data_IF_567676537777
#
_entry.id   IF_567676537777
#
_cell.length_a   1.000
_cell.length_b   1.000
_cell.length_c   1.000
_cell.angle_alpha   90.00
_cell.angle_beta   90.00
_cell.angle_gamma   90.00
#
_symmetry.space_group_name_H-M   'P 1'
#
loop_
_entity.id
_entity.type
_entity.pdbx_description
1 polymer ?
#
# COMPACT_ATOMS: atom_id res chain seq x y z
N UNK A 1 17.25 -23.26 -1.45
CA UNK A 1 18.54 -22.45 -1.76
C UNK A 1 19.16 -23.21 -0.26
N UNK A 2 18.37 -23.51 0.95
CA UNK A 2 19.24 -24.13 2.50
C UNK A 2 18.83 -25.70 1.87
N UNK A 3 17.89 -26.46 1.33
CA UNK A 3 17.83 -27.71 1.39
C UNK A 3 18.76 -28.13 0.25
N UNK A 4 19.43 -27.15 -0.54
CA UNK A 4 20.75 -27.89 -1.52
C UNK A 4 21.73 -27.40 -0.97
N UNK A 5 22.09 -26.57 -0.16
CA UNK A 5 23.34 -26.05 0.75
C UNK A 5 23.79 -27.26 1.83
N UNK A 6 22.39 -28.02 2.49
CA UNK A 6 22.61 -28.70 3.14
C UNK A 6 21.70 -30.00 3.00
N UNK A 7 21.91 -31.11 2.66
CA UNK A 7 21.48 -31.70 1.73
C UNK A 7 20.70 -32.58 3.20
N UNK A 8 22.08 -33.04 4.05
CA UNK A 8 21.44 -33.72 5.14
C UNK A 8 20.37 -33.35 6.52
N UNK A 9 20.06 -32.18 6.30
CA UNK A 9 19.04 -31.13 6.63
C UNK A 9 17.77 -30.70 5.93
N UNK A 10 17.38 -31.46 4.46
CA UNK A 10 16.53 -31.14 3.60
C UNK A 10 15.17 -31.48 4.20
N UNK A 11 15.32 -32.16 5.40
CA UNK A 11 13.67 -33.17 5.75
C UNK A 11 13.24 -32.28 6.68
N UNK A 12 14.06 -31.24 7.57
CA UNK A 12 13.77 -30.39 8.37
C UNK A 12 13.31 -28.76 8.16
N UNK A 13 13.04 -28.60 6.60
CA UNK A 13 13.08 -27.44 6.05
C UNK A 13 11.56 -27.99 5.43
N UNK A 14 10.17 -27.33 6.42
CA UNK A 14 8.87 -27.32 6.86
C UNK A 14 8.68 -26.10 5.43
N UNK A 15 9.50 -25.10 6.15
CA UNK A 15 8.83 -23.78 5.84
C UNK A 15 9.72 -22.37 6.24
N UNK A 16 9.49 -20.99 5.64
CA UNK A 16 10.84 -20.03 5.51
C UNK A 16 11.60 -19.99 6.65
N UNK A 17 11.06 -20.13 7.79
CA UNK A 17 11.19 -20.13 9.09
C UNK A 17 12.55 -21.08 9.47
N UNK A 18 11.88 -22.74 9.06
CA UNK A 18 13.36 -23.54 9.49
C UNK A 18 14.39 -23.67 8.78
N UNK A 19 14.28 -22.98 7.39
CA UNK A 19 15.28 -22.52 6.35
C UNK A 19 16.00 -21.17 6.94
N UNK A 20 15.61 -20.98 7.32
CA UNK A 20 16.52 -19.12 8.01
C UNK A 20 17.29 -19.65 9.34
N UNK A 21 16.29 -20.78 10.13
CA UNK A 21 16.74 -21.13 11.32
C UNK A 21 18.04 -21.90 11.23
N UNK A 22 17.98 -23.11 10.08
CA UNK A 22 18.88 -24.23 10.27
C UNK A 22 19.68 -23.10 9.37
N UNK A 23 20.19 -21.94 8.70
CA UNK A 23 21.01 -21.23 8.27
C UNK A 23 21.70 -20.15 9.65
N UNK A 24 21.07 -19.78 10.30
CA UNK A 24 21.40 -19.40 11.38
C UNK A 24 22.18 -20.43 12.56
N UNK A 25 21.76 -21.48 12.64
CA UNK A 25 22.62 -22.73 13.54
C UNK A 25 24.21 -22.99 12.59
N UNK A 26 23.98 -22.57 11.83
CA UNK A 26 25.88 -23.12 11.06
C UNK A 26 26.57 -21.89 11.38
N UNK A 27 26.33 -20.90 11.77
CA UNK A 27 26.90 -19.33 12.27
C UNK A 27 27.44 -19.40 13.42
N UNK A 28 28.58 -19.65 13.66
CA UNK A 28 29.59 -19.60 15.01
C UNK A 28 29.17 -18.28 15.40
N UNK A 29 28.10 -18.13 16.26
CA UNK A 29 27.99 -16.57 16.42
C UNK A 29 28.74 -16.47 17.69
N UNK A 30 29.94 -15.79 17.92
CA UNK A 30 30.36 -16.13 19.45
C UNK A 30 29.64 -14.52 19.64
N UNK A 31 28.22 -14.98 21.38
CA UNK A 31 27.80 -13.88 21.92
C UNK A 31 28.83 -13.22 22.62
N UNK A 32 29.69 -13.28 23.10
CA UNK A 32 30.58 -11.82 23.43
C UNK A 32 30.80 -11.41 22.71
N UNK A 33 30.71 -11.46 21.23
CA UNK A 33 31.66 -9.98 20.65
C UNK A 33 29.69 -9.59 20.07
N UNK A 34 30.23 -8.00 19.44
CA UNK A 34 28.71 -7.25 19.03
C UNK A 34 28.53 -8.02 17.55
N UNK A 35 27.58 -8.36 17.63
CA UNK A 35 27.05 -9.40 16.00
C UNK A 35 25.75 -8.65 15.39
N UNK A 36 25.72 -8.36 14.39
CA UNK A 36 24.77 -7.82 13.59
C UNK A 36 24.65 -8.75 12.39
N UNK A 37 22.96 -8.41 12.27
CA UNK A 37 22.78 -8.97 11.10
C UNK A 37 21.83 -8.70 9.86
N UNK A 38 22.00 -8.85 9.15
CA UNK A 38 20.81 -7.98 7.79
C UNK A 38 20.31 -9.75 7.00
N UNK A 39 18.96 -8.95 7.39
CA UNK A 39 18.17 -9.86 6.65
C UNK A 39 16.81 -9.72 5.68
N UNK A 40 16.67 -9.91 4.66
CA UNK A 40 15.56 -9.48 3.66
C UNK A 40 14.52 -10.80 4.08
N UNK A 41 13.33 -10.58 4.87
CA UNK A 41 12.49 -11.17 5.48
C UNK A 41 11.41 -10.39 5.77
N UNK A 42 10.11 -11.30 5.72
CA UNK A 42 9.14 -10.43 6.86
C UNK A 42 8.69 -11.02 7.84
N UNK A 43 8.79 -10.76 9.25
CA UNK A 43 8.72 -11.00 10.15
C UNK A 43 7.47 -10.61 10.98
N UNK A 44 7.23 -11.90 11.31
CA UNK A 44 5.54 -11.91 12.66
C UNK A 44 5.58 -10.32 13.13
N UNK A 45 4.54 -9.74 13.30
CA UNK A 45 3.98 -8.48 13.90
C UNK A 45 4.19 -7.34 12.86
N UNK A 46 4.84 -7.75 12.12
CA UNK A 46 5.67 -5.88 10.96
C UNK A 46 4.31 -5.98 10.24
N UNK A 47 3.50 -4.53 9.95
CA UNK A 47 3.01 -4.13 9.51
C UNK A 47 3.47 -3.78 7.75
N UNK A 48 2.44 -4.36 7.04
CA UNK A 48 2.41 -4.42 5.46
C UNK A 48 1.73 -2.93 4.85
N UNK A 49 2.29 -2.47 3.96
CA UNK A 49 1.60 -1.52 2.93
C UNK A 49 0.72 -1.82 1.99
N UNK A 50 0.45 -1.33 1.30
CA UNK A 50 -0.42 -1.86 -0.17
C UNK A 50 0.58 -2.08 -1.01
N UNK A 51 1.68 -1.84 -1.42
CA UNK A 51 2.98 -2.02 -2.38
C UNK A 51 3.74 -3.33 -1.87
N UNK A 52 3.44 -3.68 -1.14
CA UNK A 52 3.80 -5.21 -0.55
C UNK A 52 2.56 -5.99 -1.08
N UNK A 53 3.29 -6.89 -1.90
CA UNK A 53 2.25 -7.46 -2.68
C UNK A 53 1.83 -8.51 -1.77
N UNK A 54 0.72 -9.31 -1.78
CA UNK A 54 0.18 -10.31 -0.93
C UNK A 54 0.81 -11.15 -1.62
N UNK A 55 1.79 -12.22 -1.40
CA UNK A 55 1.72 -13.45 -1.53
C UNK A 55 1.15 -14.08 -0.31
N UNK A 56 0.29 -15.08 -1.13
CA UNK A 56 -0.49 -16.01 -0.81
C UNK A 56 -0.06 -16.87 0.13
N UNK A 57 -0.17 -16.71 1.63
CA UNK A 57 -0.14 -17.76 2.35
C UNK A 57 0.64 -17.12 3.58
N UNK A 58 0.96 -17.72 5.06
CA UNK A 58 1.59 -17.12 6.11
C UNK A 58 2.90 -17.70 6.41
N UNK A 59 2.80 -18.76 5.51
CA UNK A 59 4.15 -19.77 5.15
C UNK A 59 5.60 -18.59 4.99
N UNK A 60 5.52 -17.58 4.79
CA UNK A 60 6.82 -16.62 4.09
C UNK A 60 7.22 -16.21 5.44
N UNK A 61 6.29 -16.07 6.64
CA UNK A 61 6.96 -14.99 7.81
C UNK A 61 7.47 -15.96 9.03
N UNK A 62 8.93 -15.16 9.30
CA UNK A 62 9.82 -16.03 10.73
C UNK A 62 9.66 -15.15 11.79
N UNK A 63 9.52 -15.67 12.88
CA UNK A 63 9.67 -15.57 14.21
C UNK A 63 10.83 -14.63 14.60
N UNK A 64 10.60 -13.00 15.04
CA UNK A 64 11.48 -12.29 15.97
C UNK A 64 12.17 -13.06 16.79
N UNK A 65 12.09 -14.03 17.06
CA UNK A 65 13.24 -14.67 18.69
C UNK A 65 14.24 -15.45 17.27
N UNK A 66 14.26 -15.44 16.36
CA UNK A 66 15.59 -15.97 15.53
C UNK A 66 16.37 -14.90 15.39
N UNK A 67 16.43 -13.73 16.36
CA UNK A 67 17.23 -12.75 16.17
C UNK A 67 17.74 -12.26 17.55
N UNK A 68 17.55 -12.81 18.72
CA UNK A 68 17.87 -12.73 20.08
C UNK A 68 19.36 -12.55 20.10
N UNK A 69 19.89 -13.82 19.56
CA UNK A 69 21.39 -13.48 19.53
C UNK A 69 22.28 -12.45 19.45
N UNK A 70 21.53 -11.21 17.92
CA UNK A 70 22.17 -10.56 17.71
C UNK A 70 21.80 -8.96 18.16
N UNK A 71 22.84 -8.26 18.27
CA UNK A 71 23.01 -6.90 19.33
C UNK A 71 21.48 -6.16 18.09
N UNK A 72 21.73 -6.25 17.38
CA UNK A 72 21.18 -5.33 15.74
C UNK A 72 20.84 -6.63 14.71
N UNK A 73 18.87 -6.41 14.23
CA UNK A 73 19.13 -7.10 13.03
C UNK A 73 18.91 -5.76 12.07
N UNK A 74 18.97 -5.30 11.12
CA UNK A 74 18.24 -4.82 9.66
C UNK A 74 18.06 -6.13 9.00
N UNK A 75 16.55 -5.01 8.90
CA UNK A 75 15.54 -6.07 8.31
C UNK A 75 15.16 -5.28 7.12
N UNK A 76 15.38 -5.57 5.74
CA UNK A 76 14.41 -5.27 4.43
C UNK A 76 13.28 -6.23 4.05
N UNK A 77 12.34 -5.70 2.82
CA UNK A 77 11.42 -6.36 2.56
C UNK A 77 10.19 -5.28 3.04
N UNK A 78 9.73 -4.98 3.97
CA UNK A 78 9.29 -3.90 4.18
C UNK A 78 9.72 -2.58 4.33
N UNK A 79 8.11 -1.78 3.57
CA UNK A 79 8.73 -0.42 2.52
C UNK A 79 8.49 0.86 3.99
N UNK A 80 7.56 0.16 5.25
CA UNK A 80 7.53 1.25 5.91
C UNK A 80 8.58 0.68 7.09
N UNK A 81 9.33 2.21 7.57
CA UNK A 81 10.12 2.20 8.76
C UNK A 81 8.97 1.53 9.82
N UNK A 82 9.95 0.89 10.54
CA UNK A 82 9.10 -0.02 11.85
C UNK A 82 10.00 -0.73 12.99
N UNK A 83 10.04 -1.05 13.85
CA UNK A 83 10.58 -1.91 14.69
C UNK A 83 9.71 -3.40 15.03
N UNK A 84 10.29 -4.28 15.06
CA UNK A 84 9.40 -5.55 15.28
C UNK A 84 9.66 -6.11 16.88
N UNK A 85 8.96 -5.99 17.83
CA UNK A 85 9.19 -6.59 19.25
C UNK A 85 9.79 -5.60 19.60
N UNK A 86 11.48 -5.29 19.55
CA UNK A 86 12.69 -4.76 19.81
C UNK A 86 12.84 -3.46 19.72
N UNK A 87 13.67 -2.26 19.52
CA UNK A 87 13.86 -1.00 19.19
C UNK A 87 15.38 -1.65 18.22
N UNK A 88 15.73 -3.18 18.34
CA UNK A 88 17.31 -3.03 17.58
C UNK A 88 16.79 -4.43 16.55
N UNK A 89 15.31 -4.84 16.32
CA UNK A 89 15.11 -5.73 15.33
C UNK A 89 14.08 -4.41 14.34
N UNK A 90 14.55 -4.32 13.08
CA UNK A 90 13.99 -3.06 12.90
C UNK A 90 14.72 -2.99 10.96
N UNK A 91 12.92 -2.65 10.46
CA UNK A 91 13.20 -2.48 9.12
C UNK A 91 13.39 -0.50 9.14
N UNK A 92 14.06 -0.55 8.48
CA UNK A 92 14.39 0.89 7.83
C UNK A 92 13.94 1.37 6.93
N UNK A 93 12.70 0.86 6.47
CA UNK A 93 12.10 1.26 5.12
C UNK A 93 12.48 1.04 3.81
N UNK A 94 11.81 1.50 2.87
CA UNK A 94 12.48 1.90 1.58
C UNK A 94 12.93 3.41 1.55
N UNK A 95 13.93 3.89 0.21
CA UNK A 95 14.54 4.79 0.69
C UNK A 95 13.69 6.13 -0.21
N UNK A 96 12.66 5.58 -0.85
CA UNK A 96 11.56 6.39 -1.58
C UNK A 96 10.32 5.89 -1.43
N UNK A 97 9.41 6.70 -1.67
CA UNK A 97 8.00 5.82 -1.42
C UNK A 97 7.81 5.58 -3.11
N UNK A 98 7.13 4.43 -2.64
CA UNK A 98 6.99 3.88 -4.46
C UNK A 98 5.70 3.54 -4.34
N UNK A 99 4.91 3.65 -3.86
CA UNK A 99 2.99 3.45 -4.08
C UNK A 99 2.76 5.29 -2.98
N UNK A 100 1.17 5.49 -3.50
CA UNK A 100 0.32 6.21 -3.14
C UNK A 100 0.06 5.52 -1.38
N UNK A 101 0.05 4.43 -1.21
CA UNK A 101 0.29 3.87 0.24
C UNK A 101 0.81 4.60 1.38
N UNK A 102 2.30 5.00 0.64
CA UNK A 102 3.27 5.49 1.67
C UNK A 102 3.52 6.90 1.60
N UNK A 103 2.14 7.64 0.95
CA UNK A 103 2.47 9.07 0.87
C UNK A 103 2.32 9.83 1.96
N UNK A 104 2.07 9.49 3.64
CA UNK A 104 2.05 9.81 4.67
C UNK A 104 3.34 9.91 5.60
N UNK A 105 4.04 8.37 4.89
CA UNK A 105 5.38 8.29 5.37
C UNK A 105 6.74 8.81 5.21
N UNK A 106 7.23 9.47 6.57
CA UNK A 106 8.89 10.12 6.41
C UNK A 106 9.82 9.08 6.48
N UNK A 107 10.88 8.80 4.28
CA UNK A 107 11.51 8.19 4.68
C UNK A 107 12.92 8.53 5.04
N UNK A 108 13.69 7.82 5.64
CA UNK A 108 14.90 8.22 6.35
C UNK A 108 16.13 6.49 6.31
N UNK A 109 16.82 7.06 6.83
CA UNK A 109 18.00 6.26 6.63
C UNK A 109 18.36 6.12 8.79
N UNK A 110 18.50 4.93 8.78
CA UNK A 110 18.61 4.22 10.17
C UNK A 110 20.05 3.76 10.84
N UNK A 111 20.73 5.07 11.61
CA UNK A 111 21.89 4.62 11.55
C UNK A 111 22.09 4.05 13.26
N UNK A 112 22.80 3.21 13.01
CA UNK A 112 23.06 2.76 14.39
C UNK A 112 24.47 3.10 15.09
N UNK A 113 24.94 3.17 16.20
CA UNK A 113 26.00 3.02 16.79
C UNK A 113 26.13 2.01 18.04
N UNK A 114 27.13 0.96 18.08
CA UNK A 114 27.51 -0.44 18.84
C UNK A 114 28.19 0.16 19.54
N UNK A 115 27.85 0.37 20.80
CA UNK A 115 28.43 0.59 22.16
C UNK A 115 29.17 -0.46 22.64
N UNK A 116 29.46 -0.68 23.98
CA UNK A 116 29.53 -1.73 24.58
C UNK A 116 28.53 -3.12 24.72
N UNK A 117 28.49 -4.26 24.75
CA UNK A 117 27.90 -5.65 23.71
C UNK A 117 26.94 -6.00 24.84
N UNK A 118 25.90 -5.65 24.15
CA UNK A 118 24.02 -5.28 24.41
C UNK A 118 23.59 -3.71 24.48
N UNK A 119 24.03 -2.48 23.90
CA UNK A 119 23.63 -1.53 24.16
C UNK A 119 24.34 -0.94 22.65
N UNK A 120 22.88 -0.55 22.15
CA UNK A 120 22.66 0.06 20.48
C UNK A 120 21.92 1.22 20.57
N UNK A 121 22.68 2.06 20.22
CA UNK A 121 21.73 3.84 20.16
C UNK A 121 21.57 3.73 18.75
N UNK A 122 20.56 4.13 18.65
CA UNK A 122 19.43 4.57 17.09
C UNK A 122 19.15 5.53 17.17
N UNK A 123 19.81 6.17 15.94
CA UNK A 123 18.85 7.67 15.23
C UNK A 123 18.82 7.79 13.43
N UNK A 124 17.76 8.26 13.74
CA UNK A 124 17.69 7.71 12.06
C UNK A 124 17.78 9.95 11.54
N UNK A 125 17.78 9.52 10.06
CA UNK A 125 18.34 10.86 9.22
C UNK A 125 17.44 10.71 7.97
N UNK A 126 16.46 11.84 7.96
CA UNK A 126 15.36 11.50 6.58
C UNK A 126 15.83 12.05 5.71
N UNK A 127 15.36 10.85 4.70
CA UNK A 127 15.74 11.61 3.59
C UNK A 127 14.89 12.41 2.29
N UNK A 128 15.25 13.70 2.03
CA UNK A 128 14.87 14.16 1.09
C UNK A 128 14.62 14.16 -0.30
N UNK A 129 13.46 13.06 -0.99
CA UNK A 129 13.48 12.89 -2.40
C UNK A 129 13.90 14.76 -3.31
N UNK A 130 13.99 14.24 -4.29
CA UNK A 130 13.85 15.34 -5.39
C UNK A 130 12.38 16.04 -5.79
N UNK A 131 11.84 14.77 -5.65
CA UNK A 131 10.14 15.15 -5.85
C UNK A 131 9.33 13.96 -5.01
N UNK A 132 8.54 14.51 -4.41
CA UNK A 132 7.81 13.62 -3.61
C UNK A 132 6.95 13.26 -4.12
N UNK A 133 6.46 11.85 -2.98
CA UNK A 133 5.57 11.42 -3.87
C UNK A 133 4.00 11.67 -2.86
N UNK A 134 2.77 12.11 -3.14
CA UNK A 134 2.00 13.14 -2.14
C UNK A 134 0.31 12.90 -2.66
N UNK A 135 -0.71 13.07 -2.16
CA UNK A 135 -1.92 13.00 -1.99
C UNK A 135 -2.83 14.29 -1.99
N UNK A 136 -3.21 14.75 -2.99
CA UNK A 136 -4.18 16.02 -2.69
C UNK A 136 -5.15 15.72 -2.61
N UNK A 137 -6.56 16.42 -2.23
CA UNK A 137 -7.81 16.13 -2.26
C UNK A 137 -8.39 17.84 -2.05
N UNK A 138 -10.05 17.87 -2.77
CA UNK A 138 -10.31 19.10 -3.31
C UNK A 138 -11.60 19.01 -3.91
N UNK A 139 -12.14 19.92 -4.23
CA UNK A 139 -12.71 20.16 -5.75
C UNK A 139 -12.06 20.70 -6.96
N UNK A 140 -11.96 20.45 -8.14
CA UNK A 140 -11.41 21.02 -8.96
C UNK A 140 -10.83 22.58 -9.64
N UNK A 141 -11.88 23.27 -8.67
CA UNK A 141 -11.65 24.76 -8.05
C UNK A 141 -10.55 25.21 -7.19
N UNK A 142 -10.56 24.05 -5.99
CA UNK A 142 -10.22 24.23 -4.74
C UNK A 142 -8.31 24.15 -5.64
N UNK A 143 -8.54 22.60 -6.10
CA UNK A 143 -7.02 22.17 -6.46
C UNK A 143 -6.46 23.13 -7.36
N UNK A 144 -7.18 23.87 -8.58
CA UNK A 144 -6.63 24.38 -9.30
C UNK A 144 -6.43 26.17 -9.17
N UNK A 145 -6.91 26.61 -7.76
CA UNK A 145 -6.58 27.49 -7.21
C UNK A 145 -5.44 28.26 -7.00
N UNK A 146 -5.12 29.27 -7.44
CA UNK A 146 -3.60 29.98 -7.42
C UNK A 146 -3.00 29.60 -6.13
N UNK A 147 -3.85 29.88 -5.08
CA UNK A 147 -3.60 30.00 -3.68
C UNK A 147 -3.07 28.72 -2.58
N UNK A 148 -4.10 27.83 -3.27
CA UNK A 148 -3.52 26.55 -2.94
C UNK A 148 -2.53 25.76 -3.68
N UNK A 149 -1.74 25.66 -4.71
CA UNK A 149 -0.55 25.51 -5.02
C UNK A 149 0.10 26.39 -5.37
N UNK A 150 0.32 27.58 -4.86
CA UNK A 150 1.47 28.86 -5.15
C UNK A 150 2.92 28.47 -3.81
N UNK A 151 2.37 27.73 -2.93
CA UNK A 151 3.33 27.18 -2.08
C UNK A 151 3.12 25.88 -1.65
N UNK A 152 3.36 24.84 -2.78
CA UNK A 152 3.12 23.51 -2.99
C UNK A 152 4.21 23.34 -3.92
N UNK A 153 5.27 22.24 -3.61
CA UNK A 153 5.81 21.58 -5.00
C UNK A 153 4.97 21.50 -5.93
N UNK A 154 4.78 21.84 -7.00
CA UNK A 154 3.66 20.97 -8.64
C UNK A 154 4.85 20.14 -9.63
N UNK A 155 6.01 19.54 -9.05
CA UNK A 155 6.64 19.28 -10.00
C UNK A 155 6.55 17.49 -8.87
N UNK A 156 5.83 17.61 -7.70
CA UNK A 156 5.94 16.23 -7.16
C UNK A 156 5.12 15.51 -8.09
N UNK A 157 5.33 14.31 -7.54
CA UNK A 157 4.33 12.86 -7.82
C UNK A 157 2.96 12.78 -7.22
N UNK A 158 1.61 12.97 -7.66
CA UNK A 158 0.78 13.37 -7.03
C UNK A 158 -0.02 12.22 -7.46
N UNK A 159 -1.19 12.01 -6.36
CA UNK A 159 -2.67 11.54 -6.44
C UNK A 159 -3.65 12.44 -6.43
N UNK A 160 -4.10 12.98 -7.82
CA UNK A 160 -5.51 13.99 -6.88
C UNK A 160 -6.57 13.41 -7.15
N UNK A 161 -7.41 13.60 -5.70
CA UNK A 161 -8.94 12.89 -5.45
C UNK A 161 -9.79 14.29 -5.61
N UNK A 162 -10.16 14.07 -6.73
CA UNK A 162 -11.59 15.33 -6.80
C UNK A 162 -12.81 14.79 -6.12
N UNK A 163 -13.30 15.75 -5.17
CA UNK A 163 -14.34 15.69 -4.61
C UNK A 163 -15.91 16.19 -5.20
N UNK A 164 -15.11 16.50 -6.65
CA UNK A 164 -16.53 17.25 -7.29
C UNK A 164 -17.79 16.12 -7.40
N UNK A 165 -18.97 16.55 -7.65
CA UNK A 165 -20.23 15.67 -8.21
C UNK A 165 -20.21 14.97 -9.67
N UNK A 166 -19.86 15.63 -10.17
CA UNK A 166 -19.88 15.69 -11.51
C UNK A 166 -18.20 15.59 -11.95
N UNK A 167 -18.10 14.41 -13.43
CA UNK A 167 -16.61 14.44 -13.65
C UNK A 167 -15.74 15.05 -14.78
N UNK A 168 -15.17 15.83 -14.47
CA UNK A 168 -14.70 16.92 -15.29
C UNK A 168 -14.16 16.79 -16.10
N UNK A 169 -14.28 17.18 -17.03
CA UNK A 169 -14.38 17.00 -18.75
C UNK A 169 -12.51 17.36 -18.97
N UNK A 170 -12.06 16.40 -19.38
CA UNK A 170 -10.64 16.56 -19.87
C UNK A 170 -9.41 16.60 -18.42
N UNK A 171 -10.15 15.98 -16.96
CA UNK A 171 -9.71 16.72 -15.87
C UNK A 171 -8.22 16.59 -15.65
N UNK A 172 -7.62 15.31 -16.16
CA UNK A 172 -6.14 14.93 -16.19
C UNK A 172 -5.43 15.77 -17.10
N UNK A 173 -6.02 15.95 -18.10
CA UNK A 173 -5.19 17.26 -19.06
C UNK A 173 -5.08 18.22 -18.25
N UNK A 174 -6.03 18.53 -17.72
CA UNK A 174 -6.27 20.36 -17.53
C UNK A 174 -5.04 20.42 -16.36
N UNK A 175 -5.30 19.41 -15.09
CA UNK A 175 -4.72 18.97 -14.21
C UNK A 175 -3.23 19.08 -14.12
N UNK A 176 -2.74 18.36 -15.54
CA UNK A 176 -1.35 18.45 -15.67
C UNK A 176 -0.60 19.83 -16.23
N UNK A 177 -1.53 20.72 -16.70
CA UNK A 177 -1.04 21.84 -16.53
C UNK A 177 -0.55 23.09 -15.51
N UNK A 178 -1.08 22.14 -14.40
CA UNK A 178 -0.17 23.05 -12.83
C UNK A 178 0.52 22.02 -12.49
N UNK A 179 0.34 20.48 -12.38
CA UNK A 179 1.00 19.55 -12.02
C UNK A 179 1.49 18.69 -12.82
N UNK A 180 2.37 19.21 -13.31
CA UNK A 180 2.70 17.91 -14.49
C UNK A 180 3.58 16.73 -14.55
N UNK A 181 3.93 16.16 -12.94
CA UNK A 181 3.89 14.70 -12.67
C UNK A 181 2.79 14.13 -11.92
N UNK A 182 1.37 14.68 -12.39
CA UNK A 182 0.32 14.06 -11.83
C UNK A 182 0.06 12.21 -12.41
N UNK A 183 0.34 11.48 -11.82
CA UNK A 183 0.35 9.96 -11.80
C UNK A 183 -0.89 9.78 -11.84
N UNK A 184 -1.87 10.66 -11.27
CA UNK A 184 -3.33 9.27 -11.17
C UNK A 184 -4.27 10.36 -10.77
N UNK A 185 -5.60 10.50 -11.05
CA UNK A 185 -7.05 10.90 -10.76
C UNK A 185 -8.10 9.84 -10.45
N UNK A 186 -8.53 10.21 -9.52
CA UNK A 186 -9.62 9.80 -8.35
C UNK A 186 -10.75 10.91 -8.54
N UNK A 187 -11.90 9.83 -7.85
CA UNK A 187 -13.34 10.74 -7.82
C UNK A 187 -13.56 9.83 -6.64
N UNK A 188 -13.77 10.85 -5.27
CA UNK A 188 -14.64 10.88 -4.33
C UNK A 188 -16.04 11.38 -4.56
N UNK A 189 -17.32 11.02 -4.84
CA UNK A 189 -18.28 11.39 -5.20
C UNK A 189 -19.28 10.51 -4.24
N UNK A 190 -20.64 10.85 -4.55
CA UNK A 190 -21.67 9.91 -4.47
C UNK A 190 -21.69 8.57 -5.37
N UNK A 191 -21.34 9.04 -6.57
CA UNK A 191 -21.32 7.60 -7.64
C UNK A 191 -20.27 6.86 -7.30
N UNK A 192 -19.22 7.23 -6.51
CA UNK A 192 -17.73 6.37 -6.22
C UNK A 192 -18.02 5.54 -5.05
N UNK A 193 -18.90 6.67 -4.06
CA UNK A 193 -18.79 5.54 -3.02
C UNK A 193 -20.12 4.49 -3.30
N UNK A 194 -21.41 5.17 -3.75
CA UNK A 194 -22.31 4.10 -3.82
C UNK A 194 -21.57 2.47 -5.26
N UNK A 195 -20.42 2.84 -5.63
CA UNK A 195 -20.05 1.84 -5.85
C UNK A 195 -18.97 1.03 -5.30
N UNK A 196 -18.71 1.37 -4.35
CA UNK A 196 -17.94 0.73 -3.25
C UNK A 196 -18.93 -0.38 -2.42
N UNK A 197 -20.04 0.83 -1.93
CA UNK A 197 -21.17 -0.80 -1.39
C UNK A 197 -21.78 -1.90 -2.27
N UNK A 198 -21.65 -1.45 -3.47
CA UNK A 198 -22.54 -2.67 -4.37
C UNK A 198 -21.29 -4.48 -3.61
N UNK A 199 -20.34 -4.18 -3.52
CA UNK A 199 -19.48 -5.25 -3.31
C UNK A 199 -19.95 -6.15 -2.21
N UNK A 200 -20.64 -6.14 -1.70
CA UNK A 200 -21.98 -7.07 -0.76
C UNK A 200 -22.61 -7.20 -1.42
N UNK A 201 -22.63 -8.18 -2.34
CA UNK A 201 -23.57 -9.14 -3.70
C UNK A 201 -24.30 -9.83 -2.38
N UNK A 202 -25.20 -9.63 -1.63
CA UNK A 202 -25.72 -10.56 -1.08
C UNK A 202 -27.54 -10.50 -1.11
N UNK A 203 -27.86 -9.40 -2.18
CA UNK A 203 -29.29 -9.21 -2.54
C UNK A 203 -29.47 -9.37 -4.35
N UNK A 204 -28.44 -9.52 -4.98
CA UNK A 204 -28.88 -9.54 -6.56
C UNK A 204 -30.58 -10.71 -6.80
N UNK A 205 -30.25 -11.54 -6.07
CA UNK A 205 -31.23 -12.41 -7.00
C UNK A 205 -32.69 -12.18 -6.32
N UNK A 206 -32.72 -10.96 -5.64
CA UNK A 206 -34.72 -10.73 -5.04
C UNK A 206 -34.91 -9.37 -5.96
N UNK A 207 -33.96 -8.38 -7.01
CA UNK A 207 -34.14 -7.78 -8.01
C UNK A 207 -34.80 -8.21 -9.18
N UNK A 208 -35.64 -7.12 -9.73
CA UNK A 208 -35.79 -7.13 -10.88
C UNK A 208 -34.98 -6.33 -12.11
N UNK A 209 -35.26 -7.04 -13.32
CA UNK A 209 -34.13 -6.24 -14.20
C UNK A 209 -34.57 -4.98 -14.53
N UNK A 210 -35.56 -4.32 -14.45
CA UNK A 210 -35.33 -3.28 -14.46
C UNK A 210 -34.85 -1.97 -12.99
N UNK A 211 -35.20 -2.50 -12.35
CA UNK A 211 -34.46 -2.18 -10.48
C UNK A 211 -32.86 -2.37 -10.76
N UNK A 212 -32.30 -3.40 -11.28
CA UNK A 212 -30.95 -3.54 -11.23
C UNK A 212 -30.35 -2.46 -11.98
N UNK A 213 -31.26 -2.18 -13.76
CA UNK A 213 -30.82 -1.36 -14.39
C UNK A 213 -31.04 0.40 -13.74
N UNK A 214 -31.79 0.34 -13.21
CA UNK A 214 -31.93 1.87 -12.76
C UNK A 214 -31.07 1.98 -11.75
N UNK A 215 -30.77 0.74 -10.90
CA UNK A 215 -29.49 1.39 -9.36
C UNK A 215 -28.01 1.56 -10.66
N UNK A 216 -28.56 0.57 -11.69
CA UNK A 216 -26.97 1.04 -12.66
C UNK A 216 -26.76 2.23 -13.45
N UNK A 217 -28.03 2.54 -13.79
CA UNK A 217 -28.01 3.97 -14.25
C UNK A 217 -27.41 4.95 -13.55
N UNK A 218 -28.75 4.96 -12.28
CA UNK A 218 -28.21 5.93 -10.84
C UNK A 218 -26.86 6.01 -10.70
N UNK A 219 -26.18 4.82 -10.57
CA UNK A 219 -24.49 4.79 -10.21
C UNK A 219 -23.68 5.32 -11.24
N UNK A 220 -23.83 5.32 -12.60
CA UNK A 220 -23.51 5.49 -13.40
C UNK A 220 -23.32 7.17 -13.88
N UNK A 221 -24.85 7.47 -14.05
CA UNK A 221 -25.21 9.29 -14.27
C UNK A 221 -25.21 10.18 -12.89
N UNK A 222 -25.14 9.52 -11.52
CA UNK A 222 -25.25 10.45 -10.42
C UNK A 222 -26.66 11.26 -10.90
N UNK A 223 -27.61 10.89 -11.57
CA UNK A 223 -29.06 11.33 -11.38
C UNK A 223 -30.11 9.95 -11.44
N UNK A 224 -31.17 10.38 -11.15
CA UNK A 224 -32.02 9.23 -11.57
C UNK A 224 -32.89 9.39 -12.75
N UNK A 225 -33.46 7.83 -13.57
CA UNK A 225 -33.84 8.03 -15.05
C UNK A 225 -34.89 9.04 -14.95
N UNK A 226 -34.65 9.70 -15.97
CA UNK A 226 -36.53 10.57 -16.33
C UNK A 226 -37.50 9.68 -16.51
N UNK A 227 -38.85 10.08 -16.89
CA UNK A 227 -40.23 8.88 -16.82
C UNK A 227 -39.75 8.52 -18.52
N UNK A 228 -39.25 9.30 -19.43
CA UNK A 228 -39.33 9.15 -20.59
C UNK A 228 -38.21 8.12 -20.86
N UNK A 229 -37.08 7.55 -20.03
CA UNK A 229 -35.59 6.99 -20.68
C UNK A 229 -36.15 5.91 -19.60
N UNK A 230 -36.80 6.00 -18.12
CA UNK A 230 -37.50 4.26 -17.96
C UNK A 230 -38.47 3.83 -18.39
N UNK A 231 -39.13 3.99 -19.49
CA UNK A 231 -40.63 4.06 -20.18
C UNK A 231 -39.70 3.18 -21.81
N UNK A 232 -38.57 3.55 -22.00
CA UNK A 232 -38.15 3.09 -23.10
C UNK A 232 -37.58 1.81 -22.84
N UNK A 233 -36.16 2.01 -21.32
CA UNK A 233 -35.65 0.52 -20.98
C UNK A 233 -37.01 -0.66 -20.58
N UNK A 234 -38.27 -0.03 -19.95
CA UNK A 234 -39.04 -1.02 -20.19
C UNK A 234 -39.58 -1.48 -21.47
N UNK A 235 -39.42 -1.06 -22.37
CA UNK A 235 -39.91 -1.22 -23.99
C UNK A 235 -38.47 -2.44 -24.25
N UNK A 236 -37.66 -1.90 -24.29
CA UNK A 236 -36.28 -2.82 -24.47
C UNK A 236 -36.56 -3.70 -24.04
N UNK A 237 -36.73 -4.14 -22.14
CA UNK A 237 -36.80 -5.46 -22.00
C UNK A 237 -37.61 -6.43 -21.88
N UNK A 238 -38.98 -5.66 -22.23
CA UNK A 238 -39.77 -6.75 -22.78
C UNK A 238 -40.03 -7.28 -24.18
N UNK A 239 -39.28 -6.20 -25.24
CA UNK A 239 -38.46 -6.93 -26.36
C UNK A 239 -37.48 -7.90 -26.41
N UNK A 240 -36.78 -8.01 -25.34
CA UNK A 240 -35.43 -8.83 -25.18
C UNK A 240 -36.15 -10.56 -24.67
N UNK A 241 -37.47 -10.35 -24.06
CA UNK A 241 -38.47 -11.71 -23.58
C UNK A 241 -39.42 -12.40 -24.81
N UNK A 242 -39.45 -11.59 -26.09
CA UNK A 242 -40.40 -11.84 -26.47
C UNK A 242 -39.20 -12.57 -27.81
#
# INVERSE_FOLDING_TARGET
MVRHALPERAEEVMCTADAVRIALEQDLVDEQDRNVILAHQFVTGAKRCDAEELQVGDLDQIPAELFEKFDYAALGHIHSPQKVERDTVRYCGSPLKYSFSEAGQEKSITVIELKEKGTVELRTIPLKPLHDLRKIRGTYLEVTAKTFYKNSDCEDYLLVTLTDEEDVPDGMAKLRTIYPNLMRLEYDNKRTRSAADIGTAERVEEKSELELFREFYELQNNQSMTAQQKALVEELLRGMKA
#
